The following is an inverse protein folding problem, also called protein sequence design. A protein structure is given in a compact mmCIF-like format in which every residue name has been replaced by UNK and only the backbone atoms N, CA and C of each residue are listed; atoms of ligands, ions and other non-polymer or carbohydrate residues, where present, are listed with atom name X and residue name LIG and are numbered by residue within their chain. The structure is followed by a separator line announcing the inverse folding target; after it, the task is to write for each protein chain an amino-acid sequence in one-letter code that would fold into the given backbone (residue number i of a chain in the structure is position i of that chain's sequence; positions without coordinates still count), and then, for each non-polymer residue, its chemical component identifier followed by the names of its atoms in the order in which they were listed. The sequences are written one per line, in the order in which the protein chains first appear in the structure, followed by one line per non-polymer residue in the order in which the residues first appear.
data_IF_034699840158
#
_entry.id   IF_034699840158
#
_cell.length_a   1.000
_cell.length_b   1.000
_cell.length_c   1.000
_cell.angle_alpha   90.00
_cell.angle_beta   90.00
_cell.angle_gamma   90.00
#
_symmetry.space_group_name_H-M   'P 1'
#
loop_
_entity.id
_entity.type
_entity.pdbx_description
1 polymer ?
#
# COMPACT_ATOMS: atom_id res chain seq x y z
N UNK A 1 15.38 -8.99 0.89
CA UNK A 1 14.05 -8.55 0.90
C UNK A 1 13.21 -10.25 1.26
N UNK A 2 12.57 -10.03 2.09
CA UNK A 2 10.97 -10.79 2.29
C UNK A 2 9.82 -10.94 1.94
N UNK A 3 9.07 -12.04 1.38
CA UNK A 3 7.90 -11.52 1.31
C UNK A 3 6.78 -12.45 2.33
N UNK A 4 5.83 -12.16 2.83
CA UNK A 4 5.15 -12.79 3.88
C UNK A 4 3.66 -12.44 3.10
N UNK A 5 2.66 -13.12 4.04
CA UNK A 5 1.06 -13.06 3.97
C UNK A 5 0.98 -11.29 5.12
N UNK A 6 -0.30 -11.01 4.63
CA UNK A 6 -0.70 -9.64 5.01
C UNK A 6 -1.46 -10.19 6.46
N UNK A 7 -1.70 -11.41 6.45
CA UNK A 7 -2.09 -12.18 8.14
C UNK A 7 -0.61 -12.20 9.09
N UNK A 8 -0.09 -12.58 8.14
CA UNK A 8 1.85 -12.86 9.16
C UNK A 8 1.99 -11.74 9.18
N UNK A 9 2.13 -10.66 8.64
CA UNK A 9 2.84 -9.17 8.88
C UNK A 9 1.45 -8.34 9.96
N UNK A 10 0.61 -8.66 10.21
CA UNK A 10 -0.78 -8.11 11.07
C UNK A 10 0.09 -8.73 12.06
N UNK A 11 0.48 -9.88 12.38
CA UNK A 11 0.80 -10.66 13.79
C UNK A 11 1.58 -10.21 14.07
N UNK A 12 2.60 -10.21 13.38
CA UNK A 12 3.82 -9.52 13.81
C UNK A 12 4.78 -10.93 13.70
N UNK A 13 4.36 -12.26 12.87
CA UNK A 13 5.00 -13.19 12.62
C UNK A 13 5.77 -13.14 11.68
N UNK A 14 7.34 -12.08 12.33
CA UNK A 14 8.34 -11.82 11.51
C UNK A 14 9.49 -11.08 12.34
N UNK A 15 10.72 -10.75 11.73
CA UNK A 15 11.82 -10.39 12.22
C UNK A 15 11.64 -8.70 11.65
N UNK A 16 11.27 -7.72 11.88
CA UNK A 16 11.26 -6.16 11.20
C UNK A 16 12.57 -5.59 11.35
N UNK A 17 13.53 -6.05 12.01
CA UNK A 17 15.30 -5.21 12.36
C UNK A 17 15.67 -4.80 10.52
N UNK A 18 15.77 -3.80 10.02
CA UNK A 18 16.31 -3.25 9.05
C UNK A 18 15.70 -3.28 7.80
N UNK A 19 14.46 -3.45 7.83
CA UNK A 19 13.23 -2.86 7.06
C UNK A 19 12.80 -1.94 6.92
N UNK A 20 12.79 -0.58 5.82
CA UNK A 20 12.41 0.64 5.98
C UNK A 20 11.69 0.94 4.56
N UNK A 21 11.44 0.15 3.93
CA UNK A 21 10.16 -0.08 2.29
C UNK A 21 9.56 -1.18 2.70
N UNK A 22 8.39 -1.06 2.20
CA UNK A 22 7.49 -2.15 2.02
C UNK A 22 6.86 -1.91 1.07
N UNK A 23 6.54 -2.97 0.04
CA UNK A 23 5.23 -3.19 -0.82
C UNK A 23 4.31 -3.97 -0.41
N UNK A 24 3.26 -3.56 -1.39
CA UNK A 24 1.84 -4.28 -0.73
C UNK A 24 1.74 -4.49 -2.18
N UNK A 25 0.80 -5.79 -2.00
CA UNK A 25 0.43 -6.76 -3.26
C UNK A 25 -0.54 -7.69 -3.15
N UNK A 26 -1.87 -7.54 -4.24
CA UNK A 26 -2.86 -8.11 -4.34
C UNK A 26 -2.73 -9.08 -4.23
N UNK A 27 -3.83 -10.30 -3.97
CA UNK A 27 -3.77 -11.92 -3.81
C UNK A 27 -3.12 -12.40 -5.62
N UNK A 28 -3.35 -11.68 -6.28
CA UNK A 28 -2.86 -11.79 -8.26
C UNK A 28 -1.16 -11.59 -8.65
N UNK A 29 -0.72 -10.87 -7.57
CA UNK A 29 0.48 -10.26 -7.41
C UNK A 29 0.61 -9.14 -7.94
N UNK A 30 -0.37 -8.13 -8.67
CA UNK A 30 -0.28 -6.56 -8.51
C UNK A 30 0.34 -5.63 -7.66
N UNK A 31 1.01 -5.01 -8.08
CA UNK A 31 1.60 -3.93 -6.72
C UNK A 31 0.52 -2.94 -6.43
N UNK A 32 0.39 -2.97 -5.09
CA UNK A 32 -0.89 -2.01 -5.01
C UNK A 32 0.01 -0.76 -4.42
N UNK A 33 0.75 -0.79 -3.95
CA UNK A 33 1.16 0.45 -2.62
C UNK A 33 3.19 0.19 -2.82
N UNK A 34 3.73 1.36 -2.67
CA UNK A 34 5.42 1.12 -2.10
C UNK A 34 5.07 2.41 -0.70
N UNK A 35 5.97 2.38 0.32
CA UNK A 35 6.15 3.45 1.17
C UNK A 35 7.23 2.72 1.86
N UNK A 36 7.23 3.77 2.61
CA UNK A 36 8.37 3.88 3.73
C UNK A 36 8.35 3.84 5.49
N UNK A 37 8.79 3.67 6.03
CA UNK A 37 9.09 3.77 7.46
C UNK A 37 10.38 3.80 8.07
N UNK A 38 10.98 4.82 8.41
CA UNK A 38 11.94 5.08 9.28
C UNK A 38 12.38 4.09 10.93
N UNK A 39 10.92 4.68 10.95
CA UNK A 39 10.67 3.71 12.78
C UNK A 39 9.91 2.78 13.02
N UNK A 40 8.70 2.23 12.78
CA UNK A 40 8.42 1.00 12.58
C UNK A 40 7.06 0.91 10.85
N UNK A 41 6.91 -0.24 10.20
CA UNK A 41 6.65 -0.43 8.92
C UNK A 41 5.49 -0.87 9.83
N UNK A 42 5.32 -1.31 10.48
CA UNK A 42 4.06 -1.78 11.31
C UNK A 42 3.15 -0.89 11.91
N UNK A 43 3.89 -0.32 12.72
CA UNK A 43 2.97 1.31 13.36
C UNK A 43 2.41 1.84 11.59
N UNK A 44 3.20 2.10 11.20
CA UNK A 44 2.57 2.71 9.51
C UNK A 44 1.51 1.69 8.92
N UNK A 45 1.67 0.58 9.42
CA UNK A 45 0.00 0.22 8.71
C UNK A 45 -0.88 0.08 10.04
N UNK A 46 -0.80 0.09 11.13
CA UNK A 46 -1.60 -0.07 12.52
C UNK A 46 -1.56 0.79 13.71
N UNK A 47 -0.92 1.17 13.81
CA UNK A 47 -0.45 2.18 14.55
C UNK A 47 -1.58 3.64 14.51
N UNK A 48 -1.66 4.49 15.52
CA UNK A 48 -2.84 5.92 15.53
C UNK A 48 -2.90 6.60 14.65
N UNK A 49 -1.31 6.88 13.57
CA UNK A 49 -2.26 7.09 12.24
C UNK A 49 -1.71 5.97 11.39
N UNK A 50 -2.00 5.10 11.26
CA UNK A 50 -1.34 3.76 10.43
C UNK A 50 -2.51 3.93 9.28
N UNK A 51 -2.25 3.23 8.14
CA UNK A 51 -3.01 2.47 6.83
C UNK A 51 -4.19 1.99 7.13
N UNK A 52 -4.36 1.53 8.38
CA UNK A 52 -5.45 0.48 8.72
C UNK A 52 -5.43 0.74 10.21
N UNK A 53 -6.78 1.17 10.45
CA UNK A 53 -7.15 1.15 11.94
C UNK A 53 -7.82 0.26 12.57
N UNK A 54 -7.48 -0.72 13.07
CA UNK A 54 -7.54 -2.06 13.65
C UNK A 54 -8.36 -2.18 15.01
N UNK A 55 -9.46 -1.77 15.42
CA UNK A 55 -9.84 -2.22 16.76
C UNK A 55 -11.26 -3.44 16.66
N UNK A 56 -10.92 -4.33 17.94
CA UNK A 56 -12.06 -5.31 18.00
C UNK A 56 -13.74 -4.99 17.36
N UNK A 57 -14.07 -4.23 17.58
CA UNK A 57 -15.81 -3.75 16.51
C UNK A 57 -14.95 -2.77 15.51
N UNK A 58 -13.90 -2.62 14.72
CA UNK A 58 -13.97 -1.70 13.95
C UNK A 58 -12.93 -1.66 12.94
N UNK A 59 -12.69 -1.81 11.79
CA UNK A 59 -11.86 -1.91 11.27
C UNK A 59 -11.81 -0.96 9.67
N UNK A 60 -11.11 0.02 9.85
CA UNK A 60 -11.44 1.14 9.12
C UNK A 60 -10.09 1.47 8.19
N UNK A 61 -9.86 1.49 6.61
CA UNK A 61 -9.47 2.20 6.26
C UNK A 61 -8.63 3.72 6.17
N UNK A 62 -7.64 4.32 6.48
CA UNK A 62 -7.27 5.64 6.73
C UNK A 62 -6.67 6.18 5.85
N UNK A 63 -6.44 5.32 4.82
CA UNK A 63 -5.41 5.53 3.33
C UNK A 63 -6.16 4.62 2.16
N UNK A 64 -6.09 5.42 0.63
CA UNK A 64 -6.15 4.53 -0.32
C UNK A 64 -6.11 2.73 -0.21
N UNK A 65 -4.92 2.18 -0.18
CA UNK A 65 -4.30 1.54 0.28
C UNK A 65 -4.90 0.69 1.10
N UNK A 66 -5.07 1.10 2.54
CA UNK A 66 -5.81 0.57 3.82
C UNK A 66 -7.00 0.25 3.02
N UNK A 67 -8.06 1.36 2.77
CA UNK A 67 -9.28 1.00 2.24
C UNK A 67 -9.63 -0.34 1.52
N UNK A 68 -8.51 -0.16 0.49
CA UNK A 68 -8.58 -0.98 -0.70
C UNK A 68 -8.69 -2.67 0.53
N UNK A 69 -7.54 -2.92 1.09
CA UNK A 69 -7.21 -3.73 2.19
C UNK A 69 -8.96 -4.12 3.01
N UNK A 70 -9.14 -3.48 3.67
CA UNK A 70 -10.30 -3.17 4.49
C UNK A 70 -11.40 -3.73 3.58
N UNK A 71 -11.96 -3.26 2.53
CA UNK A 71 -12.98 -3.86 1.17
C UNK A 71 -12.96 -5.46 1.19
N UNK A 72 -11.77 -5.41 1.28
CA UNK A 72 -11.26 -7.24 0.38
C UNK A 72 -11.11 -8.12 1.57
N UNK A 73 -11.61 -7.72 2.82
CA UNK A 73 -11.22 -8.78 4.17
C UNK A 73 -12.39 -9.88 3.47
N UNK A 74 -12.27 -11.31 4.26
CA UNK A 74 -10.79 -11.59 4.91
C UNK A 74 -9.88 -11.94 3.92
N UNK A 75 -9.83 -12.01 2.37
CA UNK A 75 -9.32 -12.44 1.34
C UNK A 75 -7.90 -11.58 1.10
N UNK A 76 -8.23 -10.55 1.60
CA UNK A 76 -6.80 -9.23 2.24
C UNK A 76 -5.82 -10.12 2.95
N UNK A 77 -5.71 -11.28 3.85
CA UNK A 77 -5.44 -11.44 4.69
C UNK A 77 -3.72 -12.47 4.06
N UNK A 78 -4.78 -12.80 2.76
CA UNK A 78 -3.80 -13.58 1.99
C UNK A 78 -3.01 -13.08 0.96
N UNK A 79 -3.06 -11.59 0.45
CA UNK A 79 -2.48 -10.64 -0.03
C UNK A 79 -1.06 -10.63 0.76
N UNK A 80 0.04 -10.37 -0.32
CA UNK A 80 1.81 -10.03 0.19
C UNK A 80 2.08 -8.65 0.08
N UNK A 81 2.84 -8.94 1.48
CA UNK A 81 3.81 -7.49 1.80
C UNK A 81 5.27 -8.36 1.59
N UNK A 82 5.87 -7.26 0.81
CA UNK A 82 7.21 -7.49 0.96
C UNK A 82 7.78 -6.28 1.56
N UNK A 83 8.97 -6.65 2.60
CA UNK A 83 9.72 -6.15 3.04
C UNK A 83 11.19 -5.99 2.79
N UNK A 84 11.52 -4.35 2.34
CA UNK A 84 13.08 -4.44 1.89
C UNK A 84 13.60 -3.46 2.93
N UNK A 85 14.82 -3.86 2.35
CA UNK A 85 16.15 -3.11 3.53
C UNK A 85 16.86 -1.91 2.48
N UNK A 86 17.43 -0.78 2.87
CA UNK A 86 18.08 0.05 1.99
C UNK A 86 18.83 -0.85 0.80
N UNK A 87 19.86 -1.86 1.27
CA UNK A 87 20.83 -2.63 0.18
C UNK A 87 19.82 -3.44 -0.58
N UNK A 88 18.83 -3.92 -0.61
CA UNK A 88 17.61 -4.70 -1.83
C UNK A 88 17.51 -3.51 -2.04
N UNK A 89 16.71 -2.58 -1.84
CA UNK A 89 16.32 -1.24 -3.08
C UNK A 89 17.04 -0.57 -3.79
N UNK A 90 18.41 -0.30 -3.31
CA UNK A 90 19.66 -0.21 -3.95
C UNK A 90 19.85 -1.29 -5.00
N UNK A 91 20.18 -2.15 -4.90
CA UNK A 91 20.38 -3.47 -5.52
C UNK A 91 19.15 -3.41 -6.70
N UNK A 92 18.33 -3.05 -6.39
CA UNK A 92 17.32 -3.12 -7.29
C UNK A 92 16.66 -1.87 -8.18
N UNK A 93 17.43 -0.95 -7.95
CA UNK A 93 16.99 0.06 -8.80
C UNK A 93 19.04 0.49 -9.58
N UNK A 94 19.88 -0.42 -9.09
CA UNK A 94 20.97 0.00 -9.65
C UNK A 94 21.31 0.97 -11.09
N UNK A 95 20.32 0.29 -11.92
CA UNK A 95 20.36 1.31 -13.59
C UNK A 95 19.84 2.07 -13.72
N UNK A 96 19.03 2.67 -12.58
CA UNK A 96 18.39 4.20 -12.74
C UNK A 96 19.33 5.07 -11.51
N UNK A 97 19.86 4.49 -11.02
CA UNK A 97 20.31 5.21 -9.49
C UNK A 97 21.45 6.28 -10.00
N UNK A 98 21.31 7.78 -10.00
CA UNK A 98 22.26 8.54 -10.44
C UNK A 98 23.80 8.39 -9.46
N UNK A 99 24.96 7.86 -9.88
CA UNK A 99 26.54 7.34 -9.54
C UNK A 99 26.64 8.67 -8.29
N UNK A 100 25.98 10.20 -8.29
CA UNK A 100 26.75 10.94 -7.53
C UNK A 100 26.63 11.26 -5.94
N UNK A 101 25.72 10.31 -5.65
CA UNK A 101 25.10 10.45 -4.13
C UNK A 101 24.21 8.95 -3.56
N UNK A 102 25.34 9.15 -2.18
CA UNK A 102 24.97 8.15 -1.31
C UNK A 102 23.71 7.69 -1.12
N UNK A 103 22.90 6.69 -1.34
CA UNK A 103 21.28 6.66 -0.89
C UNK A 103 21.14 6.36 0.07
N UNK A 104 19.39 6.74 0.39
CA UNK A 104 19.23 6.64 1.22
C UNK A 104 17.60 6.24 0.94
N UNK A 105 16.99 5.65 2.22
CA UNK A 105 15.35 5.25 1.91
C UNK A 105 14.40 6.35 1.03
N UNK A 106 14.66 7.49 1.80
CA UNK A 106 13.61 8.49 0.75
C UNK A 106 14.12 8.76 -0.25
N UNK A 107 15.31 8.61 -0.59
CA UNK A 107 15.90 8.98 -1.91
C UNK A 107 15.86 8.23 -2.77
N UNK A 108 15.82 6.39 -2.51
CA UNK A 108 15.25 5.64 -3.50
C UNK A 108 13.75 5.39 -3.24
N UNK A 109 13.08 5.73 -2.70
CA UNK A 109 11.80 5.24 -2.77
C UNK A 109 11.05 6.10 -4.17
N UNK A 110 11.20 7.30 -4.87
CA UNK A 110 10.56 7.65 -5.71
C UNK A 110 11.14 6.71 -6.74
N UNK A 111 12.23 5.84 -7.05
CA UNK A 111 12.79 4.76 -8.19
C UNK A 111 11.97 3.66 -7.64
N UNK A 112 11.93 3.45 -6.58
CA UNK A 112 11.15 2.07 -6.44
C UNK A 112 9.15 2.52 -6.96
N UNK A 113 8.93 3.16 -6.70
CA UNK A 113 7.42 3.61 -6.91
C UNK A 113 7.77 3.35 -8.70
N UNK A 114 8.84 4.22 -9.45
CA UNK A 114 8.72 4.32 -11.04
C UNK A 114 9.20 2.84 -11.55
N UNK A 115 9.77 2.05 -10.46
CA UNK A 115 10.57 0.62 -11.37
C UNK A 115 9.20 0.00 -11.31
N UNK A 116 8.16 -0.07 -10.16
CA UNK A 116 7.13 -0.70 -9.56
C UNK A 116 5.88 -1.15 -10.04
N UNK A 117 5.83 0.71 -10.48
CA UNK A 117 4.38 1.34 -10.83
C UNK A 117 3.17 0.48 -10.09
N UNK A 118 3.29 0.80 -8.54
CA UNK A 118 2.47 0.84 -7.72
C UNK A 118 0.78 1.17 -8.44
N UNK A 119 -0.62 0.66 -7.91
CA UNK A 119 -1.40 1.41 -8.73
C UNK A 119 -2.11 2.50 -7.99
N UNK A 120 -1.57 2.59 -6.33
CA UNK A 120 -2.36 3.62 -5.47
C UNK A 120 -1.16 4.60 -4.68
N UNK A 121 -0.25 4.41 -5.26
CA UNK A 121 0.49 5.68 -5.03
C UNK A 121 0.52 6.75 -6.23
N UNK A 122 0.03 8.02 -5.83
CA UNK A 122 -0.30 8.82 -6.60
C UNK A 122 1.15 9.79 -6.63
N UNK A 123 2.14 9.73 -5.99
CA UNK A 123 3.40 10.81 -6.25
C UNK A 123 4.57 9.42 -7.16
N UNK A 124 5.02 10.82 -7.70
CA UNK A 124 5.96 9.54 -8.65
C UNK A 124 5.91 8.45 -9.29
N UNK A 125 4.39 8.12 -9.79
CA UNK A 125 3.97 7.50 -10.53
C UNK A 125 3.27 7.75 -11.90
N UNK A 126 3.96 8.14 -12.83
CA UNK A 126 3.57 8.57 -13.84
C UNK A 126 2.58 7.86 -14.79
N UNK A 127 2.62 6.45 -14.31
CA UNK A 127 2.31 5.44 -15.23
C UNK A 127 1.71 4.37 -14.20
N UNK A 128 0.79 5.03 -13.54
CA UNK A 128 0.55 3.64 -12.74
C UNK A 128 0.03 1.95 -13.08
N UNK A 129 0.31 1.27 -12.65
CA UNK A 129 -0.08 -0.36 -12.76
C UNK A 129 -1.49 -0.55 -12.75
N UNK A 130 -2.09 -1.10 -13.20
CA UNK A 130 -3.71 -1.65 -13.06
C UNK A 130 -3.86 -2.43 -11.90
N UNK A 131 -4.67 -2.04 -11.22
CA UNK A 131 -5.49 -3.38 -10.56
C UNK A 131 -6.48 -4.59 -11.15
N UNK A 132 -6.07 -5.73 -11.21
CA UNK A 132 -6.87 -6.44 -11.55
C UNK A 132 -7.37 -7.18 -10.65
N UNK A 133 -7.33 -6.88 -9.26
CA UNK A 133 -8.31 -7.62 -8.17
C UNK A 133 -9.97 -7.15 -8.71
N UNK A 134 -10.97 -8.47 -8.55
CA UNK A 134 -12.07 -8.51 -8.65
C UNK A 134 -13.07 -7.32 -7.77
N UNK A 135 -13.94 -6.14 -7.68
CA UNK A 135 -14.21 -5.69 -7.14
C UNK A 135 -14.95 -6.34 -5.98
N UNK A 136 -14.93 -6.03 -4.58
CA UNK A 136 -15.84 -6.19 -3.55
C UNK A 136 -16.96 -5.66 -3.62
N UNK A 137 -17.70 -6.33 -2.80
CA UNK A 137 -19.40 -6.04 -2.57
C UNK A 137 -18.67 -4.62 -1.72
N UNK A 138 -18.15 -4.18 -1.13
CA UNK A 138 -18.03 -3.44 -0.07
C UNK A 138 -17.12 -2.15 -1.21
N UNK A 139 -16.87 -2.32 -1.89
CA UNK A 139 -16.68 -1.22 -3.31
C UNK A 139 -17.28 -0.74 -3.66
N UNK A 140 -18.14 -2.00 -4.68
CA UNK A 140 -19.35 -1.56 -5.23
C UNK A 140 -20.71 -0.63 -4.36
N UNK A 141 -20.51 -1.07 -2.97
CA UNK A 141 -21.67 -0.30 -2.06
C UNK A 141 -21.10 1.09 -2.09
N UNK A 142 -19.97 1.02 -1.40
CA UNK A 142 -19.31 2.54 -1.40
C UNK A 142 -19.67 3.50 -2.34
N UNK A 143 -18.77 3.21 -3.65
CA UNK A 143 -19.04 3.71 -4.91
C UNK A 143 -20.78 4.43 -5.12
N UNK A 144 -21.65 3.18 -4.65
CA UNK A 144 -23.09 3.68 -5.13
C UNK A 144 -23.39 4.88 -3.93
N UNK A 145 -22.70 4.53 -3.02
CA UNK A 145 -23.60 5.78 -1.95
C UNK A 145 -22.90 7.08 -2.37
N UNK A 146 -21.34 6.82 -2.67
CA UNK A 146 -20.96 8.09 -3.10
C UNK A 146 -21.24 8.80 -4.62
N UNK A 147 -21.92 7.94 -5.12
CA UNK A 147 -22.61 8.84 -6.40
C UNK A 147 -23.66 9.04 -5.83
N UNK A 148 -24.74 8.45 -5.63
CA UNK A 148 -26.14 9.01 -4.31
C UNK A 148 -26.03 10.40 -3.87
N UNK A 149 -24.31 10.32 -2.93
CA UNK A 149 -24.28 11.43 -2.68
C UNK A 149 -23.88 12.43 -3.75
N UNK A 150 -23.07 12.63 -4.65
CA UNK A 150 -22.71 13.21 -6.09
C UNK A 150 -24.13 13.73 -6.15
N UNK A 151 -24.53 13.09 -6.70
CA UNK A 151 -26.20 13.27 -7.63
C UNK A 151 -27.08 14.57 -6.52
N UNK A 152 -27.49 14.27 -5.16
CA UNK A 152 -28.04 14.51 -4.51
C UNK A 152 -27.35 16.00 -3.76
N UNK A 153 -26.15 16.20 -4.05
CA UNK A 153 -25.01 17.66 -3.63
C UNK A 153 -25.33 18.61 -5.35
N UNK A 154 -25.12 18.00 -6.30
CA UNK A 154 -25.14 18.73 -7.84
C UNK A 154 -25.78 18.05 -8.74
N UNK A 155 -26.77 17.59 -8.43
CA UNK A 155 -27.79 17.28 -9.67
C UNK A 155 -29.24 18.14 -9.04
N UNK A 156 -29.19 17.83 -7.80
CA UNK A 156 -30.69 18.80 -6.75
C UNK A 156 -30.84 20.20 -7.15
N UNK A 157 -29.75 20.63 -7.31
CA UNK A 157 -29.27 22.33 -7.28
C UNK A 157 -30.21 22.54 -8.97
N UNK A 158 -30.47 22.22 -10.15
CA UNK A 158 -31.69 22.08 -11.45
C UNK A 158 -32.75 21.95 -11.12
#
# INVERSE_FOLDING_TARGET
MIEIDFERFHNQDYIEEGYDLYVMKNGLGDVLYVGISKQSIWDRWFGWSGHILWLDHVIEGSSAVGQKIVDHLPDALKWKIQLWTLEDCVNFCRDILPATRIPNISFIEPYMIQKLSPILNGSYNLHPGKDTTPRSKQEIEREKILDDMYKKIFEKKK
#
